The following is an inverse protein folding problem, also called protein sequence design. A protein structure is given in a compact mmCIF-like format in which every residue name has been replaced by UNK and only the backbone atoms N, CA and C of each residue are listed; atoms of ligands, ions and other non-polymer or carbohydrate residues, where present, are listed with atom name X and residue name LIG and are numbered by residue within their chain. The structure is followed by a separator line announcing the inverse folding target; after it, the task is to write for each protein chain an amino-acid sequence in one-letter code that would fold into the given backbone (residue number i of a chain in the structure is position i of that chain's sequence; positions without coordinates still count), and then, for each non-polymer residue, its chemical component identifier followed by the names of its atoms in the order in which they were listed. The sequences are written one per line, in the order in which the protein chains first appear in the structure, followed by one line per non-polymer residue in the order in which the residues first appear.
data_IF_117902300677
#
_entry.id   IF_117902300677
#
_cell.length_a   1.000
_cell.length_b   1.000
_cell.length_c   1.000
_cell.angle_alpha   90.00
_cell.angle_beta   90.00
_cell.angle_gamma   90.00
#
_symmetry.space_group_name_H-M   'P 1'
#
loop_
_entity.id
_entity.type
_entity.pdbx_description
1 polymer ?
#
# COMPACT_ATOMS: atom_id res chain seq x y z
N UNK A 1 -69.30 -8.92 -31.95
CA UNK A 1 -67.83 -9.40 -31.78
C UNK A 1 -66.91 -8.32 -31.80
N UNK A 2 -66.41 -7.69 -30.86
CA UNK A 2 -65.33 -7.46 -30.94
C UNK A 2 -64.02 -7.67 -30.26
N UNK A 3 -62.76 -7.82 -31.34
CA UNK A 3 -61.98 -9.31 -30.73
C UNK A 3 -60.87 -7.87 -30.48
N UNK A 4 -60.43 -7.98 -29.11
CA UNK A 4 -59.17 -7.15 -28.57
C UNK A 4 -57.84 -7.75 -28.69
N UNK A 5 -57.33 -6.90 -29.69
CA UNK A 5 -55.49 -7.83 -29.82
C UNK A 5 -54.94 -7.51 -28.66
N UNK A 6 -54.60 -8.21 -27.79
CA UNK A 6 -53.24 -7.84 -26.42
C UNK A 6 -52.15 -8.23 -27.39
N UNK A 7 -51.44 -7.31 -27.41
CA UNK A 7 -50.04 -6.92 -27.17
C UNK A 7 -48.96 -7.34 -26.44
N UNK A 8 -48.27 -8.25 -25.80
CA UNK A 8 -47.71 -8.50 -24.87
C UNK A 8 -46.26 -8.12 -25.03
N UNK A 9 -46.13 -6.81 -24.53
CA UNK A 9 -44.28 -6.45 -24.62
C UNK A 9 -44.24 -7.33 -23.03
N UNK A 10 -42.85 -8.14 -23.98
CA UNK A 10 -42.20 -8.54 -22.61
C UNK A 10 -41.14 -7.72 -22.52
N UNK A 11 -40.87 -6.80 -21.35
CA UNK A 11 -39.33 -6.20 -21.09
C UNK A 11 -38.76 -7.05 -20.40
N UNK A 12 -37.54 -7.19 -21.23
CA UNK A 12 -36.49 -8.14 -20.70
C UNK A 12 -35.72 -7.26 -19.64
N UNK A 13 -35.87 -7.55 -18.40
CA UNK A 13 -35.48 -6.93 -17.58
C UNK A 13 -33.97 -7.76 -16.95
N UNK A 14 -32.95 -6.61 -18.16
CA UNK A 14 -31.12 -7.09 -17.65
C UNK A 14 -31.10 -6.92 -16.26
N UNK A 15 -30.20 -7.76 -15.69
CA UNK A 15 -29.74 -7.45 -13.90
C UNK A 15 -28.86 -6.71 -14.57
N UNK A 16 -28.70 -5.76 -14.11
CA UNK A 16 -27.42 -4.51 -13.98
C UNK A 16 -26.64 -5.43 -12.78
N UNK A 17 -25.61 -5.39 -13.25
CA UNK A 17 -24.31 -5.84 -12.89
C UNK A 17 -24.53 -4.88 -11.53
N UNK A 18 -24.43 -4.98 -10.61
CA UNK A 18 -23.94 -4.04 -9.34
C UNK A 18 -23.01 -3.51 -9.35
N UNK A 19 -22.05 -2.70 -10.00
CA UNK A 19 -20.80 -1.76 -9.72
C UNK A 19 -20.68 -2.22 -8.27
N UNK A 20 -20.22 -2.80 -7.84
CA UNK A 20 -19.43 -2.88 -6.72
C UNK A 20 -18.52 -1.54 -6.97
N UNK A 21 -18.39 -0.73 -5.58
CA UNK A 21 -17.76 0.57 -5.40
C UNK A 21 -16.57 -0.37 -5.17
N UNK A 22 -15.17 -0.27 -5.94
CA UNK A 22 -14.14 -0.24 -5.80
C UNK A 22 -13.98 0.68 -4.53
N UNK A 23 -13.57 0.01 -3.44
CA UNK A 23 -13.28 0.67 -1.62
C UNK A 23 -12.00 0.35 -1.89
N UNK A 24 -11.24 0.68 -2.81
CA UNK A 24 -9.76 0.82 -3.39
C UNK A 24 -8.64 1.33 -2.38
N UNK A 25 -9.32 1.72 -1.07
CA UNK A 25 -9.04 2.66 0.18
C UNK A 25 -9.03 2.06 1.33
N UNK A 26 -10.09 1.20 1.38
CA UNK A 26 -10.15 0.59 2.52
C UNK A 26 -8.90 -0.50 3.24
N UNK A 27 -8.07 -0.43 3.55
CA UNK A 27 -7.08 -1.13 4.10
C UNK A 27 -7.14 -2.70 4.16
N UNK A 28 -8.38 -2.60 5.25
CA UNK A 28 -8.70 -4.31 5.65
C UNK A 28 -8.76 -5.19 4.83
N UNK A 29 -9.85 -4.48 3.58
CA UNK A 29 -10.25 -5.29 2.27
C UNK A 29 -9.34 -5.72 1.76
N UNK A 30 -8.19 -4.47 1.61
CA UNK A 30 -6.88 -5.03 0.33
C UNK A 30 -6.09 -5.92 0.77
N UNK A 31 -6.35 -6.17 2.29
CA UNK A 31 -5.05 -7.20 3.12
C UNK A 31 -5.90 -8.37 2.99
N UNK A 32 -7.11 -8.77 2.91
CA UNK A 32 -7.95 -10.13 2.44
C UNK A 32 -7.63 -10.45 1.14
N UNK A 33 -7.93 -9.34 0.52
CA UNK A 33 -7.39 -9.58 -0.91
C UNK A 33 -6.17 -9.93 -1.22
N UNK A 34 -5.11 -9.44 -0.95
CA UNK A 34 -3.64 -9.90 -0.82
C UNK A 34 -3.36 -10.90 -0.27
N UNK A 35 -4.48 -11.96 0.80
CA UNK A 35 -4.25 -12.30 1.22
C UNK A 35 -4.68 -14.21 0.64
N UNK A 36 -6.21 -13.79 -0.27
CA UNK A 36 -6.82 -14.37 -1.18
C UNK A 36 -6.01 -14.60 -2.33
N UNK A 37 -4.83 -13.61 -2.69
CA UNK A 37 -4.51 -13.41 -3.90
C UNK A 37 -3.02 -14.40 -3.66
N UNK A 38 -2.48 -14.71 -2.79
CA UNK A 38 -1.39 -15.33 -2.01
C UNK A 38 -0.47 -14.67 -2.66
N UNK A 39 -0.09 -13.03 -2.50
CA UNK A 39 0.65 -12.18 -1.89
C UNK A 39 1.66 -12.71 -1.32
N UNK A 40 2.72 -12.62 -1.00
CA UNK A 40 3.87 -12.87 0.40
C UNK A 40 3.41 -11.82 1.26
N UNK A 41 2.94 -12.31 2.36
CA UNK A 41 2.80 -11.84 4.00
C UNK A 41 3.98 -10.64 3.54
N UNK A 42 4.98 -10.08 3.47
CA UNK A 42 6.21 -9.37 3.71
C UNK A 42 5.33 -8.16 2.60
N UNK A 43 4.88 -7.93 1.76
CA UNK A 43 4.26 -7.39 0.90
C UNK A 43 2.54 -7.23 0.67
N UNK A 44 2.11 -7.80 1.50
CA UNK A 44 0.49 -7.38 1.78
C UNK A 44 0.30 -5.94 2.15
N UNK A 45 0.74 -5.62 3.64
CA UNK A 45 0.89 -4.20 3.72
C UNK A 45 1.09 -3.03 2.76
N UNK A 46 2.32 -2.89 2.02
CA UNK A 46 2.95 -2.42 0.84
C UNK A 46 1.46 -2.50 -0.54
N UNK A 47 1.11 -3.65 -0.82
CA UNK A 47 -0.07 -3.75 -1.88
C UNK A 47 -1.30 -2.68 -1.47
N UNK A 48 -1.54 -2.73 0.38
CA UNK A 48 -3.00 -2.30 0.37
C UNK A 48 -2.68 -0.89 1.16
N UNK A 49 -2.15 -0.38 0.90
CA UNK A 49 -1.67 0.91 0.67
C UNK A 49 -1.63 1.53 -0.27
N UNK A 50 -1.16 0.74 -1.57
CA UNK A 50 -0.55 1.27 -2.84
C UNK A 50 -2.36 1.86 -3.90
N UNK A 51 -2.25 2.46 -4.70
CA UNK A 51 -3.34 2.46 -5.56
C UNK A 51 -3.27 1.61 -6.77
N UNK A 52 -2.51 0.52 -6.72
CA UNK A 52 -2.32 -0.74 -7.59
C UNK A 52 -3.50 -1.71 -7.60
N UNK A 53 -3.89 -1.92 -8.87
CA UNK A 53 -5.10 -3.67 -8.88
C UNK A 53 -3.75 -4.50 -8.53
N UNK A 54 -4.00 -6.14 -8.30
CA UNK A 54 -3.17 -6.88 -8.26
C UNK A 54 -2.63 -7.43 -9.25
N UNK A 55 -3.04 -7.42 -10.39
CA UNK A 55 -2.55 -7.61 -11.82
C UNK A 55 -0.88 -6.46 -12.12
N UNK A 56 -1.15 -4.83 -10.95
CA UNK A 56 -0.23 -4.26 -11.62
C UNK A 56 0.67 -4.15 -10.81
N UNK A 57 0.40 -4.98 -9.24
CA UNK A 57 1.46 -5.07 -8.24
C UNK A 57 2.43 -6.09 -8.81
N UNK A 58 1.65 -7.25 -9.17
CA UNK A 58 2.29 -8.28 -9.15
C UNK A 58 3.21 -8.25 -10.68
N UNK A 59 3.17 -7.13 -11.10
CA UNK A 59 4.12 -6.99 -12.73
C UNK A 59 5.53 -6.39 -12.67
N UNK A 60 4.86 -5.38 -11.72
CA UNK A 60 6.34 -4.65 -11.03
C UNK A 60 6.73 -5.42 -10.34
N UNK A 61 6.23 -6.40 -9.19
CA UNK A 61 6.97 -7.44 -8.66
C UNK A 61 7.97 -8.46 -9.69
N UNK A 62 7.44 -8.59 -10.74
CA UNK A 62 8.11 -9.53 -12.05
C UNK A 62 8.77 -8.77 -12.82
N UNK A 63 9.19 -7.45 -12.76
CA UNK A 63 9.41 -6.68 -13.34
C UNK A 63 11.01 -6.21 -12.50
N UNK A 64 11.05 -6.36 -11.11
CA UNK A 64 11.61 -5.81 -9.82
C UNK A 64 12.67 -7.15 -9.67
N UNK A 65 12.16 -8.22 -10.04
CA UNK A 65 12.87 -9.69 -10.20
C UNK A 65 13.67 -9.88 -11.29
N UNK A 66 13.62 -9.30 -12.34
CA UNK A 66 14.19 -9.32 -13.57
C UNK A 66 15.34 -7.68 -13.99
N UNK A 67 15.46 -7.31 -12.82
CA UNK A 67 16.26 -5.70 -12.04
C UNK A 67 17.28 -6.14 -11.92
N UNK A 68 18.06 -5.29 -11.27
CA UNK A 68 19.17 -5.41 -10.22
C UNK A 68 18.99 -5.21 -8.91
N UNK A 69 17.37 -4.89 -8.73
CA UNK A 69 17.05 -4.75 -7.42
C UNK A 69 17.07 -5.89 -6.64
N UNK A 70 17.29 -5.63 -5.46
CA UNK A 70 17.43 -6.77 -4.24
C UNK A 70 16.35 -7.57 -3.87
N UNK A 71 15.35 -8.31 -3.20
CA UNK A 71 14.44 -9.10 -2.58
C UNK A 71 13.78 -8.55 -1.85
N UNK A 72 14.65 -7.89 -0.84
CA UNK A 72 14.07 -7.16 0.18
C UNK A 72 13.25 -5.79 -0.34
N UNK A 73 13.37 -5.14 -1.54
CA UNK A 73 12.79 -3.66 -1.94
C UNK A 73 11.64 -4.58 -2.94
N UNK A 74 11.57 -5.59 -3.16
CA UNK A 74 10.76 -5.35 -4.48
C UNK A 74 9.12 -5.28 -4.17
N UNK A 75 8.24 -5.74 -2.98
CA UNK A 75 7.14 -5.33 -2.32
C UNK A 75 6.76 -3.49 -2.73
N UNK A 76 8.24 -2.65 -1.95
CA UNK A 76 8.36 -1.42 -2.31
C UNK A 76 8.47 -0.51 -3.73
N UNK A 77 9.10 -1.50 -4.50
CA UNK A 77 8.86 -0.82 -6.07
C UNK A 77 7.75 -1.31 -6.59
N UNK A 78 6.98 -2.28 -5.81
CA UNK A 78 5.70 -2.81 -6.43
C UNK A 78 4.35 -2.17 -6.21
N UNK A 79 4.74 -1.65 -5.06
CA UNK A 79 3.53 -0.39 -4.46
C UNK A 79 3.86 0.91 -4.80
N UNK A 80 4.67 1.52 -5.88
CA UNK A 80 5.14 2.43 -5.96
C UNK A 80 4.97 2.99 -7.55
N UNK A 81 4.49 4.35 -7.27
CA UNK A 81 4.56 5.04 -8.95
C UNK A 81 5.57 5.68 -9.51
N UNK A 82 7.01 5.27 -9.04
CA UNK A 82 7.99 5.15 -9.42
C UNK A 82 8.74 4.45 -10.72
N UNK A 83 8.88 5.21 -11.61
CA UNK A 83 9.83 4.27 -12.26
C UNK A 83 10.75 2.98 -11.89
N UNK A 84 11.42 2.00 -12.79
CA UNK A 84 12.76 1.29 -11.75
C UNK A 84 13.88 2.43 -12.10
N UNK A 85 14.09 3.23 -12.85
CA UNK A 85 15.23 3.71 -13.06
C UNK A 85 15.24 4.84 -11.72
N UNK A 86 14.17 5.48 -11.33
CA UNK A 86 13.36 6.59 -10.14
C UNK A 86 13.98 6.16 -9.09
N UNK A 87 13.47 4.44 -9.00
CA UNK A 87 13.51 3.93 -7.62
C UNK A 87 14.84 3.28 -7.32
N UNK A 88 15.26 2.56 -8.59
CA UNK A 88 16.64 2.57 -8.31
C UNK A 88 17.40 3.94 -7.81
N UNK A 89 17.72 4.83 -8.46
CA UNK A 89 18.43 6.22 -7.93
C UNK A 89 18.35 6.29 -6.85
N UNK A 90 17.42 6.25 -5.77
CA UNK A 90 16.31 6.49 -4.74
C UNK A 90 17.31 5.55 -3.63
N UNK A 91 17.47 4.24 -4.06
CA UNK A 91 17.97 3.20 -3.44
C UNK A 91 19.69 3.47 -3.13
N UNK A 92 20.00 3.64 -4.34
CA UNK A 92 21.68 4.14 -4.06
C UNK A 92 21.97 5.23 -3.50
N UNK A 93 20.89 6.47 -3.62
CA UNK A 93 21.13 7.60 -2.78
C UNK A 93 20.62 7.23 -1.23
N UNK A 94 19.89 6.15 -0.76
CA UNK A 94 20.00 5.64 0.47
C UNK A 94 20.69 4.76 0.79
N UNK A 95 21.59 4.14 0.19
CA UNK A 95 22.78 3.71 0.42
C UNK A 95 24.18 4.11 0.83
N UNK A 96 24.32 5.63 -0.23
CA UNK A 96 25.15 6.46 -0.34
C UNK A 96 25.61 7.00 1.01
N UNK A 97 23.47 7.55 1.57
CA UNK A 97 23.68 8.41 2.67
C UNK A 97 23.53 7.35 3.63
N UNK A 98 24.45 6.21 3.78
CA UNK A 98 23.89 4.92 4.70
C UNK A 98 22.58 4.63 5.66
N UNK A 99 21.82 4.86 5.11
CA UNK A 99 20.33 4.62 5.49
C UNK A 99 20.50 3.13 5.48
N UNK A 100 19.81 2.25 6.92
CA UNK A 100 20.31 0.88 6.82
C UNK A 100 18.95 0.05 5.70
N UNK A 101 19.62 -1.18 5.51
CA UNK A 101 19.30 -1.96 4.53
C UNK A 101 17.36 -1.70 4.42
N UNK A 102 17.01 -2.47 5.76
CA UNK A 102 15.85 -1.77 5.90
C UNK A 102 14.68 -0.86 6.02
N UNK A 103 15.00 0.49 5.82
CA UNK A 103 14.67 1.56 5.54
C UNK A 103 14.77 1.92 3.91
N UNK A 104 15.79 1.58 2.96
CA UNK A 104 15.79 2.01 1.91
C UNK A 104 15.09 1.80 1.13
N UNK A 105 13.61 0.61 0.63
CA UNK A 105 12.88 0.34 0.29
C UNK A 105 11.49 1.49 0.76
N UNK A 106 11.57 1.71 1.81
CA UNK A 106 10.60 2.64 2.34
C UNK A 106 11.12 4.24 1.77
N UNK A 107 12.26 4.57 2.00
CA UNK A 107 12.95 5.92 1.62
C UNK A 107 12.70 5.85 0.26
N UNK A 108 12.61 4.72 -0.80
CA UNK A 108 13.03 4.98 -2.03
C UNK A 108 11.54 4.96 -2.99
N UNK A 109 10.27 4.56 -1.48
CA UNK A 109 8.91 4.70 -1.99
C UNK A 109 8.48 6.33 -1.92
N UNK A 110 9.16 6.57 -0.88
CA UNK A 110 8.49 7.92 -0.47
C UNK A 110 9.35 9.55 -1.34
N UNK A 111 8.37 10.56 -1.10
CA UNK A 111 8.57 11.86 -1.66
C UNK A 111 9.72 12.52 -0.87
N UNK A 112 10.12 12.19 0.51
CA UNK A 112 10.73 12.90 1.10
C UNK A 112 12.05 13.06 0.43
N UNK A 113 13.10 14.06 0.67
CA UNK A 113 14.32 14.52 0.87
C UNK A 113 15.28 13.46 1.43
N UNK A 114 16.82 12.92 1.42
CA UNK A 114 17.11 12.14 2.23
C UNK A 114 17.69 12.97 3.61
N UNK A 115 17.74 14.08 4.10
CA UNK A 115 17.60 15.01 4.55
C UNK A 115 16.47 15.07 5.64
N UNK A 116 15.16 15.08 5.22
CA UNK A 116 13.85 15.56 5.79
C UNK A 116 13.64 13.48 6.51
N UNK A 117 13.82 12.57 5.44
CA UNK A 117 13.71 11.30 5.92
C UNK A 117 14.50 10.95 7.49
N UNK A 118 16.01 10.85 7.05
CA UNK A 118 16.45 11.18 8.57
C UNK A 118 16.26 12.02 9.82
N UNK A 119 16.05 12.95 9.13
CA UNK A 119 15.68 13.48 10.71
C UNK A 119 14.40 13.22 10.84
N UNK A 120 14.02 12.96 10.52
CA UNK A 120 12.12 12.04 11.04
C UNK A 120 12.38 10.56 11.47
N UNK A 121 13.49 9.42 10.41
CA UNK A 121 14.02 8.28 11.25
C UNK A 121 14.21 8.32 12.78
N UNK A 122 15.20 9.64 13.17
CA UNK A 122 16.05 9.36 14.40
C UNK A 122 14.80 10.52 15.31
N UNK A 123 13.78 10.81 15.08
CA UNK A 123 12.70 11.76 15.88
C UNK A 123 12.07 10.37 16.44
N UNK A 124 11.83 9.34 15.35
CA UNK A 124 10.93 7.95 15.41
C UNK A 124 11.83 7.18 16.21
N UNK A 125 13.36 7.10 15.95
CA UNK A 125 13.98 6.17 17.10
C UNK A 125 13.58 6.21 18.60
N UNK A 126 13.05 7.66 18.97
CA UNK A 126 13.11 8.38 20.12
C UNK A 126 11.66 7.85 20.75
N UNK A 127 11.03 7.79 19.97
CA UNK A 127 8.96 7.81 19.79
C UNK A 127 8.83 6.25 19.80
N UNK A 128 9.36 5.55 18.79
CA UNK A 128 8.62 3.94 18.51
C UNK A 128 9.81 3.08 19.09
N UNK A 129 9.24 2.24 19.76
CA UNK A 129 9.71 1.31 20.40
C UNK A 129 10.21 0.24 18.95
N UNK A 130 9.52 -0.20 17.88
CA UNK A 130 9.29 -0.95 17.06
C UNK A 130 10.34 -0.44 15.76
N UNK A 131 11.29 -0.82 15.65
CA UNK A 131 11.82 -0.35 14.22
C UNK A 131 11.34 -0.46 13.04
N UNK A 132 10.26 -1.52 12.81
CA UNK A 132 9.56 -1.53 11.65
C UNK A 132 8.23 -0.30 11.27
N UNK A 133 8.25 0.56 12.42
CA UNK A 133 7.16 1.47 11.98
C UNK A 133 8.30 2.76 12.05
N UNK A 134 9.58 2.60 11.77
CA UNK A 134 10.16 3.90 11.78
C UNK A 134 10.10 4.71 10.62
N UNK A 135 10.64 3.51 9.77
CA UNK A 135 10.42 4.01 8.23
C UNK A 135 9.65 4.47 7.76
N UNK A 136 8.09 4.04 8.31
CA UNK A 136 7.12 4.22 7.68
C UNK A 136 6.52 5.37 8.16
N UNK A 137 6.96 5.90 9.26
CA UNK A 137 6.72 7.34 9.66
C UNK A 137 7.56 8.01 9.08
N UNK A 138 9.03 7.92 8.98
CA UNK A 138 9.90 8.97 8.30
C UNK A 138 9.54 9.12 6.35
N UNK A 139 8.77 8.22 6.14
CA UNK A 139 8.37 8.08 4.74
C UNK A 139 6.93 9.02 4.74
N UNK A 140 6.52 8.98 5.91
CA UNK A 140 4.78 9.68 5.68
C UNK A 140 4.65 11.48 6.21
N UNK A 141 3.96 11.80 5.94
CA UNK A 141 3.38 13.35 6.10
C UNK A 141 2.95 13.45 7.41
N UNK A 142 2.73 12.49 8.20
CA UNK A 142 1.99 12.28 9.26
C UNK A 142 2.77 12.57 10.60
N UNK A 143 2.15 13.69 11.74
CA UNK A 143 2.51 13.79 12.97
C UNK A 143 3.04 12.56 13.84
N UNK A 144 3.87 12.92 14.28
CA UNK A 144 4.44 11.45 15.04
C UNK A 144 3.01 11.16 16.05
N UNK A 145 2.23 12.15 16.64
CA UNK A 145 0.76 11.97 17.07
C UNK A 145 -0.10 11.27 16.21
N UNK A 146 -0.17 11.56 15.79
CA UNK A 146 -1.31 10.97 14.37
C UNK A 146 -0.67 9.55 14.37
N UNK A 147 -0.03 9.10 13.58
CA UNK A 147 1.02 8.39 13.35
C UNK A 147 0.63 7.23 14.32
N UNK A 148 1.32 7.47 15.86
CA UNK A 148 1.09 6.96 16.78
C UNK A 148 -0.62 6.16 16.81
N UNK A 149 -1.50 7.18 17.38
CA UNK A 149 -2.96 6.87 16.73
C UNK A 149 -3.39 6.10 15.98
N UNK A 150 -2.81 6.14 14.44
CA UNK A 150 -3.21 5.27 13.36
C UNK A 150 -2.93 4.10 13.84
N UNK A 151 -1.96 3.58 14.46
CA UNK A 151 -1.42 2.19 14.91
C UNK A 151 -2.17 1.72 15.76
N UNK A 152 -2.53 2.45 16.82
CA UNK A 152 -3.48 1.92 17.90
C UNK A 152 -4.78 1.20 17.05
N UNK A 153 -5.01 2.52 16.20
CA UNK A 153 -6.57 1.85 15.81
C UNK A 153 -6.28 0.79 14.77
N UNK A 154 -5.46 0.72 14.04
CA UNK A 154 -5.10 -0.86 13.33
C UNK A 154 -4.94 -1.63 14.25
N UNK A 155 -4.14 -1.62 15.39
CA UNK A 155 -4.13 -2.91 16.43
C UNK A 155 -5.47 -2.91 17.01
N UNK A 156 -6.85 -2.70 17.13
CA UNK A 156 -8.02 -2.53 17.37
C UNK A 156 -8.70 -2.84 16.93
N UNK A 157 -8.42 -2.97 15.37
CA UNK A 157 -9.75 -3.60 14.60
C UNK A 157 -8.52 -4.59 13.81
N UNK A 158 -8.00 -5.30 14.63
CA UNK A 158 -7.30 -6.57 14.31
C UNK A 158 -5.98 -6.72 13.62
N UNK A 159 -5.58 -5.68 12.90
CA UNK A 159 -4.79 -5.75 12.13
C UNK A 159 -3.63 -6.28 12.44
N UNK A 160 -2.86 -6.83 11.64
CA UNK A 160 -1.49 -7.82 12.47
C UNK A 160 -0.57 -6.34 12.38
N UNK A 161 0.25 -6.42 13.48
CA UNK A 161 1.45 -5.60 13.59
C UNK A 161 2.44 -5.29 12.88
N UNK A 162 3.02 -6.62 11.99
CA UNK A 162 3.36 -6.53 10.56
C UNK A 162 3.11 -5.62 9.91
N UNK A 163 1.55 -4.75 9.39
CA UNK A 163 1.14 -4.11 8.78
C UNK A 163 0.58 -2.74 9.08
N UNK A 164 0.75 -2.61 10.25
CA UNK A 164 0.05 -1.49 11.10
C UNK A 164 0.91 -0.11 10.89
N UNK A 165 2.26 -0.57 10.18
CA UNK A 165 3.54 0.97 10.09
C UNK A 165 2.80 1.32 8.34
N UNK A 166 2.56 0.62 7.73
CA UNK A 166 2.17 1.11 5.98
C UNK A 166 0.68 1.38 6.60
N UNK A 167 -0.12 0.91 7.19
CA UNK A 167 -1.40 2.06 7.48
C UNK A 167 -1.61 3.41 7.76
N UNK A 168 -0.70 3.35 9.27
CA UNK A 168 -0.30 4.71 9.85
C UNK A 168 0.50 5.69 8.77
N UNK A 169 0.84 4.72 8.05
CA UNK A 169 1.46 6.12 6.83
C UNK A 169 0.97 6.63 5.72
N UNK A 170 -0.24 5.91 5.79
CA UNK A 170 -1.36 6.12 4.81
C UNK A 170 -2.72 6.79 4.64
N UNK A 171 -3.40 7.17 3.92
CA UNK A 171 -4.63 8.10 4.24
C UNK A 171 -5.65 6.64 4.21
N UNK A 172 -5.34 5.46 3.62
CA UNK A 172 -6.67 4.59 3.87
C UNK A 172 -6.80 3.98 5.27
N UNK A 173 -8.64 3.77 4.43
CA UNK A 173 -9.31 3.80 5.92
C UNK A 173 -9.71 1.60 6.33
N UNK A 174 -10.15 1.67 7.72
CA UNK A 174 -10.37 0.59 7.95
C UNK A 174 -11.81 -0.29 7.69
N UNK A 175 -12.80 0.61 7.47
CA UNK A 175 -13.97 0.28 7.44
C UNK A 175 -14.55 0.16 5.84
#
# INVERSE_FOLDING_TARGET
MRTLILILTFLMVFPFVSCTSNDSTNFSTRIKEAETAAILPAFRGLYATSNKSLDEFNNKINEAKRSILIPIVYGHYAASNKSLEEFSSRINEAKDASIEPMYRGIYAISDKSIQDFNTRLKEAEVALILPLFRGHYAASDKSIQEFILKIKEAKAAGISTAYCGEYAASDYTLN
#
